data_IF_974035777511
#
_entry.id   IF_974035777511
#
_cell.length_a   1.000
_cell.length_b   1.000
_cell.length_c   1.000
_cell.angle_alpha   90.00
_cell.angle_beta   90.00
_cell.angle_gamma   90.00
#
_symmetry.space_group_name_H-M   'P 1'
#
loop_
_entity.id
_entity.type
_entity.pdbx_description
1 polymer ?
#
# COMPACT_ATOMS: atom_id res chain seq x y z
N UNK A 1 0.59 23.56 0.34
CA UNK A 1 0.44 23.92 1.05
C UNK A 1 1.41 22.20 2.21
N UNK A 2 2.07 23.15 3.09
CA UNK A 2 3.42 21.79 3.19
C UNK A 2 2.69 21.34 4.69
N UNK A 3 2.64 19.94 4.77
CA UNK A 3 2.16 19.48 5.68
C UNK A 3 2.88 20.06 7.10
N UNK A 4 2.75 20.01 8.43
CA UNK A 4 2.91 20.33 9.60
C UNK A 4 4.08 19.78 10.04
N UNK A 5 3.75 17.92 9.82
CA UNK A 5 5.30 17.31 9.96
C UNK A 5 6.39 18.10 9.39
N UNK A 6 6.52 18.53 8.45
CA UNK A 6 7.68 18.76 6.99
C UNK A 6 7.90 20.63 7.87
N UNK A 7 7.21 21.13 8.53
CA UNK A 7 7.56 22.40 9.01
C UNK A 7 8.69 22.10 10.11
N UNK A 8 7.69 21.02 11.46
CA UNK A 8 8.56 20.74 12.31
C UNK A 8 9.67 20.58 12.03
N UNK A 9 10.34 19.61 11.34
CA UNK A 9 11.31 19.25 10.73
C UNK A 9 12.32 19.98 10.45
N UNK A 10 11.58 21.16 9.76
CA UNK A 10 12.50 22.12 9.43
C UNK A 10 13.54 22.93 10.20
N UNK A 11 12.11 23.51 11.50
CA UNK A 11 12.68 23.73 12.26
C UNK A 11 13.99 23.43 13.16
N UNK A 12 13.17 21.96 13.38
CA UNK A 12 14.35 21.32 14.40
C UNK A 12 15.72 21.34 13.23
N UNK A 13 15.58 21.30 12.49
CA UNK A 13 17.43 21.79 12.01
C UNK A 13 18.06 22.59 12.11
N UNK A 14 17.00 24.02 12.19
CA UNK A 14 17.71 25.49 12.57
C UNK A 14 18.37 25.37 13.98
N UNK A 15 17.59 24.47 14.96
CA UNK A 15 18.40 24.64 16.37
C UNK A 15 19.30 23.44 16.46
N UNK A 16 20.28 22.73 15.30
CA UNK A 16 20.88 21.38 16.06
C UNK A 16 22.31 22.68 15.84
N UNK A 17 23.43 22.60 16.74
CA UNK A 17 24.24 23.63 16.72
C UNK A 17 25.47 22.67 15.78
N UNK A 18 26.72 23.38 15.90
CA UNK A 18 27.93 23.00 14.90
C UNK A 18 29.11 22.28 15.87
N UNK A 19 28.88 21.34 15.61
CA UNK A 19 29.85 19.98 16.32
C UNK A 19 30.02 18.43 15.48
N UNK A 20 30.71 18.15 15.78
CA UNK A 20 30.88 16.58 15.65
C UNK A 20 29.80 15.40 16.16
N UNK A 21 29.48 15.94 17.67
CA UNK A 21 28.70 15.79 18.67
C UNK A 21 27.26 15.48 17.99
N UNK A 22 26.64 16.23 17.16
CA UNK A 22 25.13 16.32 16.66
C UNK A 22 25.46 16.22 15.15
N UNK A 23 26.86 15.40 14.77
CA UNK A 23 26.74 14.93 13.38
C UNK A 23 25.74 13.99 13.12
N UNK A 24 25.42 12.81 14.09
CA UNK A 24 24.18 11.96 14.23
C UNK A 24 22.68 12.66 14.06
N UNK A 25 22.88 13.27 14.65
CA UNK A 25 21.24 13.85 14.44
C UNK A 25 21.23 14.50 13.61
N UNK A 26 21.95 14.82 12.67
CA UNK A 26 21.88 15.86 11.46
C UNK A 26 21.96 15.05 10.74
N UNK A 27 22.67 14.16 10.01
CA UNK A 27 22.32 12.62 9.22
C UNK A 27 20.98 11.92 9.82
N UNK A 28 20.54 11.81 10.64
CA UNK A 28 19.17 11.30 10.55
C UNK A 28 18.21 12.29 9.84
N UNK A 29 18.02 13.52 10.21
CA UNK A 29 17.13 14.51 10.05
C UNK A 29 17.79 14.77 8.31
N UNK A 30 18.59 14.89 8.16
CA UNK A 30 18.81 15.00 6.19
C UNK A 30 18.24 13.74 5.85
N UNK A 31 18.08 12.32 6.57
CA UNK A 31 17.41 11.42 6.00
C UNK A 31 16.11 11.19 5.77
N UNK A 32 15.73 12.01 6.96
CA UNK A 32 14.12 12.06 7.30
C UNK A 32 13.56 13.12 6.24
N UNK A 33 14.38 14.04 6.25
CA UNK A 33 14.04 15.27 4.97
C UNK A 33 14.16 14.50 3.71
N UNK A 34 15.38 13.58 3.36
CA UNK A 34 15.02 12.95 2.01
C UNK A 34 13.97 12.55 1.64
N UNK A 35 13.50 11.53 2.77
CA UNK A 35 12.07 10.91 2.74
C UNK A 35 10.98 11.77 2.67
N UNK A 36 10.88 12.50 3.41
CA UNK A 36 9.54 13.21 3.23
C UNK A 36 9.41 13.90 1.46
N UNK A 37 10.74 14.68 0.77
CA UNK A 37 10.95 15.30 0.03
C UNK A 37 10.65 14.08 -1.52
N UNK A 38 11.04 13.09 -1.53
CA UNK A 38 10.68 11.77 -2.16
C UNK A 38 9.63 11.73 -1.69
N UNK A 39 8.57 11.24 -1.21
CA UNK A 39 7.03 11.22 -0.99
C UNK A 39 6.31 11.96 -1.94
N UNK A 40 6.71 13.19 -1.99
CA UNK A 40 6.00 14.57 -2.41
C UNK A 40 5.94 14.51 -3.54
N UNK A 41 7.53 13.96 -4.38
CA UNK A 41 7.99 13.56 -5.72
C UNK A 41 6.98 12.74 -6.13
N UNK A 42 6.96 11.40 -5.37
CA UNK A 42 6.15 10.37 -5.93
C UNK A 42 4.24 10.86 -6.18
N UNK A 43 3.99 11.44 -5.07
CA UNK A 43 2.43 12.02 -4.84
C UNK A 43 2.25 12.72 -6.22
N UNK A 44 3.13 13.60 -6.56
CA UNK A 44 2.65 14.97 -8.02
C UNK A 44 3.13 13.75 -9.13
N UNK A 45 4.21 12.36 -9.01
CA UNK A 45 4.03 12.15 -10.41
C UNK A 45 2.78 11.43 -10.00
N UNK A 46 2.06 10.50 -9.36
CA UNK A 46 0.74 9.83 -9.47
C UNK A 46 -0.38 10.41 -9.66
N UNK A 47 -0.14 12.04 -9.14
CA UNK A 47 -1.53 13.22 -9.52
C UNK A 47 -1.62 13.32 -11.02
N UNK A 48 -0.09 13.80 -11.40
CA UNK A 48 -0.16 13.70 -13.27
C UNK A 48 -0.50 12.45 -13.94
N UNK A 49 -0.86 11.25 -13.21
CA UNK A 49 -0.74 10.47 -14.14
C UNK A 49 0.39 10.19 -14.75
N UNK A 50 1.76 10.05 -14.18
CA UNK A 50 2.88 9.65 -14.81
C UNK A 50 3.56 8.07 -14.23
N UNK A 51 2.53 7.63 -14.31
CA UNK A 51 3.05 5.63 -14.42
C UNK A 51 4.60 5.73 -14.67
N UNK A 52 5.05 5.84 -15.54
CA UNK A 52 6.78 6.11 -15.47
C UNK A 52 7.37 6.27 -14.28
N UNK A 53 7.45 7.34 -14.38
CA UNK A 53 7.77 8.09 -12.95
C UNK A 53 7.53 7.63 -11.51
N UNK A 54 6.16 7.11 -11.42
CA UNK A 54 6.16 6.44 -10.32
C UNK A 54 6.55 5.01 -10.22
N UNK A 55 6.62 4.31 -11.14
CA UNK A 55 7.43 2.81 -11.33
C UNK A 55 8.84 2.92 -10.71
N UNK A 56 9.54 3.99 -11.45
CA UNK A 56 10.85 4.25 -11.04
C UNK A 56 11.22 4.62 -9.85
N UNK A 57 10.42 5.35 -9.45
CA UNK A 57 10.54 5.41 -8.18
C UNK A 57 9.94 4.70 -6.54
N UNK A 58 8.53 3.50 -7.48
CA UNK A 58 8.67 1.92 -6.51
C UNK A 58 9.66 1.18 -6.91
N UNK A 59 10.91 1.27 -8.01
CA UNK A 59 11.51 0.24 -7.99
C UNK A 59 13.26 0.81 -7.48
N UNK A 60 13.27 2.10 -7.18
CA UNK A 60 14.61 2.71 -6.35
C UNK A 60 14.50 2.63 -4.88
N UNK A 61 12.78 2.38 -4.53
CA UNK A 61 12.24 2.47 -3.12
C UNK A 61 11.70 0.55 -2.98
N UNK A 62 11.56 -0.12 -3.94
CA UNK A 62 11.10 -1.53 -3.74
C UNK A 62 12.48 -2.31 -3.64
N UNK A 63 12.85 -2.56 -2.52
CA UNK A 63 13.49 -3.96 -2.17
C UNK A 63 15.07 -3.80 -2.90
N UNK A 64 15.82 -2.85 -1.47
CA UNK A 64 16.99 -3.39 -1.57
C UNK A 64 17.89 -4.51 -1.33
N UNK A 65 17.08 -5.67 -1.18
CA UNK A 65 17.48 -7.03 -1.17
C UNK A 65 15.96 -7.95 -1.60
N UNK A 66 15.44 -8.26 -2.71
CA UNK A 66 14.80 -9.32 -2.48
C UNK A 66 15.83 -10.96 -2.88
N UNK A 67 15.90 -10.63 -0.90
CA UNK A 67 16.32 -12.04 -0.03
C UNK A 67 15.20 -12.94 -0.29
N UNK A 68 15.86 -13.41 -2.26
CA UNK A 68 14.69 -14.44 -2.39
C UNK A 68 13.04 -14.47 -2.36
N UNK A 69 12.47 -13.95 -3.16
CA UNK A 69 11.02 -14.64 -2.99
C UNK A 69 10.62 -16.08 -2.35
N UNK A 70 9.68 -16.08 -1.68
CA UNK A 70 9.71 -17.13 -0.78
C UNK A 70 9.63 -18.73 -1.88
N UNK A 71 10.69 -19.05 -1.51
CA UNK A 71 11.01 -20.41 -2.37
C UNK A 71 9.74 -21.21 -2.62
N UNK A 72 9.16 -21.03 -3.88
CA UNK A 72 8.13 -21.41 -4.20
C UNK A 72 7.55 -22.93 -4.23
N UNK A 73 6.88 -23.60 -3.52
CA UNK A 73 7.32 -24.99 -3.35
C UNK A 73 6.15 -25.91 -4.28
N UNK A 74 6.50 -26.73 -4.48
CA UNK A 74 4.85 -27.74 -4.85
C UNK A 74 4.14 -27.71 -3.95
N UNK A 75 2.49 -28.40 -4.07
CA UNK A 75 1.69 -28.87 -2.77
C UNK A 75 2.40 -29.98 -1.34
N UNK A 76 3.41 -30.39 -2.19
CA UNK A 76 4.01 -31.79 -1.09
C UNK A 76 5.48 -30.76 -0.70
N UNK A 77 5.70 -29.93 -0.59
CA UNK A 77 6.47 -28.91 -0.08
C UNK A 77 8.02 -29.11 -1.04
N UNK A 78 8.07 -29.62 -2.03
CA UNK A 78 9.09 -30.19 -2.50
C UNK A 78 9.19 -28.44 -3.63
N UNK A 79 10.89 -28.42 -3.16
CA UNK A 79 11.44 -26.91 -3.32
C UNK A 79 11.31 -26.98 -5.47
N UNK A 80 10.96 -25.97 -6.09
CA UNK A 80 10.75 -25.58 -7.55
C UNK A 80 11.69 -24.97 -7.77
N UNK A 81 12.88 -25.67 -8.79
CA UNK A 81 14.01 -24.62 -8.83
C UNK A 81 13.78 -24.83 -10.69
N UNK A 82 12.62 -24.50 -11.65
CA UNK A 82 12.40 -24.58 -12.60
C UNK A 82 11.30 -22.68 -12.75
N UNK A 83 12.07 -22.00 -13.10
CA UNK A 83 11.15 -20.91 -13.39
C UNK A 83 9.95 -20.81 -14.14
N UNK A 84 9.21 -21.27 -14.95
CA UNK A 84 8.06 -22.03 -15.58
C UNK A 84 6.97 -22.47 -14.93
N UNK A 85 7.63 -23.40 -14.15
CA UNK A 85 7.03 -24.38 -13.06
C UNK A 85 6.42 -23.09 -11.77
N UNK A 86 7.64 -22.71 -11.41
CA UNK A 86 7.24 -21.34 -10.57
C UNK A 86 6.25 -20.01 -10.87
N UNK A 87 5.61 -20.24 -12.25
CA UNK A 87 5.15 -19.72 -12.62
C UNK A 87 3.34 -20.14 -12.54
N UNK A 88 3.81 -21.84 -13.19
CA UNK A 88 2.19 -22.30 -13.35
C UNK A 88 2.06 -22.48 -11.66
N UNK A 89 2.50 -22.89 -10.84
CA UNK A 89 2.47 -23.20 -9.09
C UNK A 89 1.59 -21.87 -8.77
N UNK A 90 2.07 -20.66 -9.33
CA UNK A 90 1.69 -19.43 -8.84
C UNK A 90 0.43 -19.48 -9.56
N UNK A 91 0.05 -19.63 -10.57
CA UNK A 91 -1.50 -19.31 -10.87
C UNK A 91 -2.32 -20.43 -10.57
N UNK A 92 -1.61 -21.68 -10.15
CA UNK A 92 -2.46 -22.90 -9.64
C UNK A 92 -2.79 -22.60 -8.28
N UNK A 93 -2.05 -21.48 -7.32
CA UNK A 93 -2.48 -21.14 -6.18
C UNK A 93 -3.43 -20.32 -5.89
N UNK A 94 -3.67 -18.89 -7.12
CA UNK A 94 -4.19 -18.12 -7.00
C UNK A 94 -5.51 -18.51 -7.56
N UNK A 95 -5.71 -19.71 -8.79
CA UNK A 95 -6.92 -19.90 -9.00
C UNK A 95 -7.88 -20.89 -8.00
N UNK A 96 -6.58 -21.68 -6.98
CA UNK A 96 -7.56 -22.09 -5.34
C UNK A 96 -7.91 -21.11 -4.38
N UNK A 97 -7.22 -20.09 -4.54
CA UNK A 97 -7.70 -19.17 -3.24
C UNK A 97 -8.83 -18.14 -3.89
N UNK A 98 -8.39 -17.91 -5.25
CA UNK A 98 -9.41 -16.97 -5.96
C UNK A 98 -10.81 -17.32 -6.75
N UNK A 99 -10.66 -18.52 -6.70
CA UNK A 99 -12.07 -19.26 -7.58
C UNK A 99 -12.98 -19.70 -6.73
N UNK A 100 -13.92 -18.16 -6.93
CA UNK A 100 -15.21 -18.00 -5.93
C UNK A 100 -16.33 -19.26 -6.95
N UNK A 101 -16.88 -19.71 -6.00
CA UNK A 101 -17.88 -20.71 -6.94
C UNK A 101 -18.45 -20.13 -7.72
N UNK A 102 -18.76 -20.77 -9.36
CA UNK A 102 -19.65 -20.10 -10.31
C UNK A 102 -21.07 -19.57 -10.26
N UNK A 103 -20.96 -18.57 -9.77
CA UNK A 103 -22.24 -18.00 -8.85
C UNK A 103 -23.54 -19.07 -9.61
N UNK A 104 -23.88 -19.77 -8.34
CA UNK A 104 -24.80 -20.61 -9.04
C UNK A 104 -26.03 -19.71 -8.87
N UNK A 105 -26.30 -19.96 -9.94
CA UNK A 105 -27.36 -19.78 -11.52
C UNK A 105 -28.78 -19.58 -10.00
N UNK A 106 -28.85 -20.50 -9.65
CA UNK A 106 -29.91 -20.50 -8.54
C UNK A 106 -29.87 -19.53 -7.28
N UNK A 107 -29.72 -18.47 -7.51
CA UNK A 107 -30.33 -17.64 -6.40
C UNK A 107 -31.26 -17.82 -5.79
N UNK A 108 -31.18 -18.16 -4.03
CA UNK A 108 -31.99 -18.39 -3.71
C UNK A 108 -33.53 -17.18 -3.83
N UNK A 109 -34.66 -17.83 -4.46
CA UNK A 109 -35.82 -17.03 -4.51
C UNK A 109 -35.92 -16.11 -3.12
N UNK A 110 -35.52 -15.05 -3.05
CA UNK A 110 -36.03 -14.03 -1.81
C UNK A 110 -37.19 -13.85 -1.82
N UNK A 111 -37.83 -14.84 -1.47
CA UNK A 111 -39.41 -14.40 -1.16
C UNK A 111 -39.23 -13.25 -0.40
N UNK A 112 -40.14 -12.60 -1.08
CA UNK A 112 -40.49 -10.94 -0.66
C UNK A 112 -40.44 -10.63 1.05
N UNK A 113 -39.78 -10.90 1.95
CA UNK A 113 -39.74 -10.49 3.36
C UNK A 113 -40.03 -8.59 3.42
N UNK A 114 -40.86 -8.00 3.57
CA UNK A 114 -41.15 -7.18 3.81
C UNK A 114 -40.51 -5.76 3.60
N UNK A 115 -40.18 -4.77 2.64
CA UNK A 115 -40.02 -3.95 2.90
C UNK A 115 -39.91 -3.13 4.13
N UNK A 116 -38.97 -2.68 4.22
CA UNK A 116 -38.53 -2.00 5.75
C UNK A 116 -39.67 -1.00 6.09
N UNK A 117 -40.30 -0.80 6.84
CA UNK A 117 -40.85 0.02 7.23
C UNK A 117 -39.89 1.17 8.05
N UNK A 118 -39.43 2.10 6.66
CA UNK A 118 -38.21 3.25 7.29
C UNK A 118 -39.00 4.53 7.41
N UNK A 119 -39.69 5.19 8.95
CA UNK A 119 -40.21 5.94 8.49
C UNK A 119 -39.57 6.73 7.76
N UNK A 120 -40.82 7.37 6.98
CA UNK A 120 -39.89 8.81 6.31
C UNK A 120 -40.21 9.97 6.91
N UNK A 121 -40.89 10.00 8.05
CA UNK A 121 -41.78 10.79 8.45
C UNK A 121 -40.30 12.33 8.41
N UNK A 122 -40.63 13.43 8.69
CA UNK A 122 -39.52 14.45 8.66
C UNK A 122 -39.25 14.60 10.15
N UNK A 123 -38.08 14.73 10.88
CA UNK A 123 -37.71 14.83 12.08
C UNK A 123 -38.46 15.74 12.68
N UNK A 124 -38.82 15.30 14.26
CA UNK A 124 -39.13 16.68 14.71
C UNK A 124 -38.30 17.49 15.58
N UNK A 125 -38.52 18.75 14.84
CA UNK A 125 -37.61 19.70 15.32
C UNK A 125 -38.34 19.52 17.01
N UNK A 126 -37.58 19.08 18.19
CA UNK A 126 -37.30 19.74 19.59
C UNK A 126 -37.07 20.85 20.17
N UNK A 127 -37.46 21.78 20.66
CA UNK A 127 -37.21 22.92 21.31
C UNK A 127 -36.52 22.44 22.65
#
# INVERSE_FOLDING_TARGET
WIPAASTELIDARQHIPSGSEHDEERRQLKHKLWWVAKAKEMEKAAAIGNSRQLFRFIREMGIRNPTVSETISEKDGSTIHCQSRRLDRWAEHFREQFNWPLASTQLPTISKQSEWQIDIGPPSLSE
#
